data_IF_236394809189
#
_entry.id   IF_236394809189
#
_cell.length_a   1.000
_cell.length_b   1.000
_cell.length_c   1.000
_cell.angle_alpha   90.00
_cell.angle_beta   90.00
_cell.angle_gamma   90.00
#
_symmetry.space_group_name_H-M   'P 1'
#
loop_
_entity.id
_entity.type
_entity.pdbx_description
1 polymer ?
#
# COMPACT_ATOMS: atom_id res chain seq x y z
N UNK A 1 -4.82 -1.90 21.50
CA UNK A 1 -3.74 -1.82 20.85
C UNK A 1 -4.09 -0.30 20.08
N UNK A 2 -2.77 0.11 19.77
CA UNK A 2 -2.20 0.98 18.79
C UNK A 2 -2.13 0.30 17.18
N UNK A 3 -2.26 0.96 16.52
CA UNK A 3 -2.32 0.42 14.80
C UNK A 3 -1.56 1.52 13.74
N UNK A 4 -0.84 1.30 13.31
CA UNK A 4 -0.14 2.22 12.26
C UNK A 4 -0.39 1.95 10.57
N UNK A 5 -1.15 2.97 10.22
CA UNK A 5 -1.31 2.23 8.82
C UNK A 5 -0.55 3.38 7.80
N UNK A 6 -0.14 2.54 7.01
CA UNK A 6 0.84 3.03 5.82
C UNK A 6 0.33 3.51 4.86
N UNK A 7 -0.06 4.93 4.16
CA UNK A 7 -0.81 5.39 2.51
C UNK A 7 0.11 5.83 1.94
N UNK A 8 0.00 5.92 0.43
CA UNK A 8 0.51 6.27 -0.66
C UNK A 8 -0.25 7.25 -1.35
N UNK A 9 0.23 8.17 -2.01
CA UNK A 9 -0.37 9.34 -2.71
C UNK A 9 0.04 8.47 -4.03
N UNK A 10 -1.14 8.15 -4.99
CA UNK A 10 -0.28 7.21 -6.54
C UNK A 10 -1.35 7.95 -6.89
N UNK A 11 -1.20 8.02 -8.67
CA UNK A 11 -2.10 8.63 -10.00
C UNK A 11 -3.41 7.72 -9.84
N UNK A 12 -4.35 8.43 -9.97
CA UNK A 12 -5.94 7.64 -9.72
C UNK A 12 -6.05 6.39 -11.11
N UNK A 13 -6.64 5.38 -9.93
CA UNK A 13 -6.36 4.34 -11.41
C UNK A 13 -7.61 4.39 -12.65
N UNK A 14 -8.45 5.16 -12.50
CA UNK A 14 -9.51 5.54 -13.43
C UNK A 14 -8.47 6.70 -14.56
N UNK A 15 -7.08 7.36 -14.30
CA UNK A 15 -6.44 7.54 -15.27
C UNK A 15 -5.96 6.88 -16.19
N UNK A 16 -6.26 7.64 -17.25
CA UNK A 16 -5.30 6.51 -18.45
C UNK A 16 -4.09 7.45 -18.77
N UNK A 17 -2.56 6.83 -17.72
CA UNK A 17 -1.42 6.58 -17.56
C UNK A 17 -0.63 6.79 -18.66
N UNK A 18 -0.03 8.13 -18.92
CA UNK A 18 1.22 8.39 -20.32
C UNK A 18 2.54 8.06 -19.87
N UNK A 19 3.38 7.86 -21.16
CA UNK A 19 5.06 8.62 -20.59
C UNK A 19 5.19 10.02 -20.63
N UNK A 20 6.56 10.48 -20.31
CA UNK A 20 6.72 11.94 -21.02
C UNK A 20 7.34 11.78 -22.13
N UNK A 21 7.62 12.69 -22.96
CA UNK A 21 7.96 12.49 -24.41
C UNK A 21 9.77 11.73 -24.31
N UNK A 22 10.26 12.76 -23.57
CA UNK A 22 11.68 12.38 -23.27
C UNK A 22 11.91 11.05 -22.67
N UNK A 23 10.96 9.93 -22.29
CA UNK A 23 10.80 8.76 -21.83
C UNK A 23 11.30 8.94 -20.24
N UNK A 24 11.76 9.89 -19.71
CA UNK A 24 12.14 10.16 -18.49
C UNK A 24 11.19 9.76 -16.91
N UNK A 25 9.91 9.39 -17.12
CA UNK A 25 9.09 8.80 -16.55
C UNK A 25 7.52 8.94 -16.91
N UNK A 26 7.12 9.51 -16.29
CA UNK A 26 5.59 9.27 -16.40
C UNK A 26 4.55 10.53 -16.15
N UNK A 27 3.64 11.16 -17.41
CA UNK A 27 3.18 12.43 -16.95
C UNK A 27 2.18 12.59 -15.49
N UNK A 28 2.61 13.33 -14.61
CA UNK A 28 2.18 13.70 -13.44
C UNK A 28 1.33 14.73 -13.08
N UNK A 29 1.63 15.64 -13.89
CA UNK A 29 0.99 17.17 -14.14
C UNK A 29 -0.36 17.09 -14.50
N UNK A 30 -0.87 17.56 -13.59
CA UNK A 30 -2.67 17.87 -13.77
C UNK A 30 -3.21 16.60 -13.52
N UNK A 31 -2.71 16.05 -13.12
CA UNK A 31 -3.46 14.56 -13.11
C UNK A 31 -3.71 14.32 -11.85
N UNK A 32 -5.60 13.86 -11.66
CA UNK A 32 -5.90 13.24 -10.26
C UNK A 32 -5.26 12.35 -9.82
N UNK A 33 -5.17 12.37 -8.20
CA UNK A 33 -4.24 11.79 -7.03
C UNK A 33 -5.09 10.87 -6.39
N UNK A 34 -4.66 9.84 -6.05
CA UNK A 34 -6.04 9.23 -4.72
C UNK A 34 -4.55 8.57 -3.62
N UNK A 35 -5.62 8.16 -2.68
CA UNK A 35 -4.71 6.87 -1.93
C UNK A 35 -4.73 5.73 -2.69
N UNK A 36 -3.39 5.30 -2.79
CA UNK A 36 -3.76 3.62 -3.24
C UNK A 36 -4.40 2.85 -2.80
N UNK A 37 -5.22 1.73 -3.75
CA UNK A 37 -6.40 0.97 -3.08
C UNK A 37 -6.02 -0.05 -2.12
N UNK A 38 -4.93 -0.48 -1.99
CA UNK A 38 -4.23 -1.41 -1.35
C UNK A 38 -4.64 -1.31 0.00
N UNK A 39 -4.04 0.67 0.08
CA UNK A 39 -3.71 1.38 1.22
C UNK A 39 -5.15 1.61 1.90
N UNK A 40 -6.10 1.86 1.03
CA UNK A 40 -8.01 2.03 1.29
C UNK A 40 -8.33 0.73 1.97
N UNK A 41 -7.94 -0.77 1.54
CA UNK A 41 -8.26 -1.61 2.58
C UNK A 41 -7.35 -1.36 3.77
N UNK A 42 -6.18 -1.19 3.69
CA UNK A 42 -5.34 -1.23 4.95
C UNK A 42 -6.06 -0.54 6.26
N UNK A 43 -6.81 0.80 5.90
CA UNK A 43 -7.11 1.72 6.59
C UNK A 43 -8.18 1.41 6.97
N UNK A 44 -9.29 0.74 6.58
CA UNK A 44 -10.87 0.15 6.62
C UNK A 44 -10.23 -0.97 6.97
N UNK A 45 -9.76 -2.07 7.23
CA UNK A 45 -9.19 -2.62 8.19
C UNK A 45 -8.78 -2.25 9.82
N UNK A 46 -8.21 -1.13 9.64
CA UNK A 46 -7.78 -1.03 10.98
C UNK A 46 -8.89 0.18 11.68
N UNK A 47 -9.89 0.20 10.84
CA UNK A 47 -11.18 1.52 11.31
C UNK A 47 -11.89 0.12 12.14
N UNK A 48 -12.03 -1.03 11.18
CA UNK A 48 -12.67 -1.98 11.75
C UNK A 48 -12.56 -2.58 12.73
N UNK A 49 -11.20 -3.07 12.87
CA UNK A 49 -10.63 -3.09 14.28
C UNK A 49 -10.67 -2.84 15.27
N UNK A 50 -11.02 -0.89 15.13
CA UNK A 50 -11.09 -0.34 16.09
C UNK A 50 -12.99 -0.21 16.68
N UNK A 51 -13.95 -0.29 15.59
CA UNK A 51 -15.31 -0.51 15.89
C UNK A 51 -15.45 -0.97 16.45
N UNK A 52 -14.75 -2.73 16.36
CA UNK A 52 -14.56 -3.75 16.85
C UNK A 52 -14.18 -3.70 18.03
N UNK A 53 -13.63 -2.51 19.50
CA UNK A 53 -13.32 -2.37 20.03
C UNK A 53 -11.44 -3.17 20.55
N UNK A 54 -11.12 -3.73 19.51
CA UNK A 54 -9.69 -4.57 19.50
C UNK A 54 -8.84 -2.88 19.60
N UNK A 55 -8.81 -1.92 18.74
CA UNK A 55 -7.86 -1.17 18.39
C UNK A 55 -8.41 0.05 19.24
N UNK A 56 -7.36 0.93 20.13
CA UNK A 56 -7.46 2.00 20.64
C UNK A 56 -6.95 3.66 19.89
N UNK A 57 -6.12 3.42 19.13
CA UNK A 57 -5.96 4.42 18.49
C UNK A 57 -5.18 3.66 17.11
N UNK A 58 -5.51 4.62 15.95
CA UNK A 58 -4.97 4.96 14.33
C UNK A 58 -4.04 5.53 14.04
N UNK A 59 -2.88 5.33 13.85
CA UNK A 59 -2.48 6.42 13.39
C UNK A 59 -1.69 6.48 11.76
N UNK A 60 -2.16 7.19 10.82
CA UNK A 60 -2.05 7.15 9.60
C UNK A 60 -0.88 8.05 9.58
N UNK A 61 0.16 7.36 8.51
CA UNK A 61 1.41 7.35 8.26
C UNK A 61 1.52 8.05 6.70
N UNK A 62 1.86 8.92 5.41
CA UNK A 62 2.34 8.57 4.63
C UNK A 62 4.12 9.91 4.48
N UNK A 63 4.26 9.36 3.36
CA UNK A 63 5.83 10.04 2.98
C UNK A 63 6.07 10.46 1.39
N UNK A 64 6.69 11.66 1.21
CA UNK A 64 6.90 12.36 0.08
C UNK A 64 6.08 13.90 0.22
N UNK A 65 6.20 14.74 -0.96
CA UNK A 65 5.72 15.75 -0.80
C UNK A 65 4.71 16.54 0.10
N UNK A 66 4.45 17.56 0.00
CA UNK A 66 3.74 18.21 1.09
C UNK A 66 2.33 17.66 0.93
N UNK A 67 2.12 18.00 -0.61
CA UNK A 67 0.44 17.17 -0.77
C UNK A 67 0.33 15.74 -1.13
N UNK A 68 0.98 15.17 -0.05
CA UNK A 68 0.79 13.52 0.21
C UNK A 68 0.17 13.98 1.66
N UNK A 69 -0.12 14.84 2.37
CA UNK A 69 -1.01 15.06 3.02
C UNK A 69 -2.73 14.78 2.91
N UNK A 70 -3.04 14.83 1.70
CA UNK A 70 -4.08 15.08 1.03
C UNK A 70 -4.52 13.72 1.66
N UNK A 71 -3.88 12.58 1.08
CA UNK A 71 -3.86 11.00 1.49
C UNK A 71 -3.52 10.80 2.48
N UNK A 72 -3.15 11.41 3.60
CA UNK A 72 -3.33 11.47 5.10
C UNK A 72 -4.63 11.62 5.41
N UNK A 73 -4.97 12.85 5.28
CA UNK A 73 -6.51 13.43 5.31
C UNK A 73 -7.42 12.90 5.05
N UNK A 74 -7.76 11.82 4.03
CA UNK A 74 -8.43 10.93 3.42
C UNK A 74 -8.93 9.64 4.41
N UNK A 75 -7.24 9.20 4.90
CA UNK A 75 -7.41 8.49 5.81
C UNK A 75 -8.01 8.86 7.64
N UNK A 76 -7.83 9.97 7.79
CA UNK A 76 -8.37 10.77 9.16
C UNK A 76 -9.93 10.88 8.56
N UNK A 77 -10.45 11.16 7.03
CA UNK A 77 -12.16 11.33 7.24
C UNK A 77 -12.19 9.80 7.03
N UNK A 78 -11.73 8.49 6.82
CA UNK A 78 -12.55 7.26 6.94
C UNK A 78 -12.37 6.74 8.25
N UNK A 79 -11.76 7.54 9.48
CA UNK A 79 -11.79 6.89 11.07
C UNK A 79 -10.26 6.99 11.30
N UNK A 80 -8.89 7.29 11.02
CA UNK A 80 -8.04 7.10 11.59
C UNK A 80 -8.05 8.35 12.71
N UNK A 81 -6.88 8.27 14.13
CA UNK A 81 -7.57 9.57 14.98
C UNK A 81 -6.66 10.80 14.43
N UNK A 82 -5.57 10.14 14.08
CA UNK A 82 -4.11 11.32 13.60
C UNK A 82 -3.19 10.82 12.71
N UNK A 83 -2.71 11.80 12.35
CA UNK A 83 -1.55 11.49 11.14
C UNK A 83 -0.21 11.98 11.14
N UNK A 84 0.39 11.07 10.49
CA UNK A 84 1.77 11.34 9.95
C UNK A 84 2.28 12.11 8.91
N UNK A 85 2.87 13.29 8.40
CA UNK A 85 3.49 13.21 6.95
C UNK A 85 5.43 13.38 7.18
N UNK A 86 5.84 11.89 6.40
CA UNK A 86 7.42 13.07 6.49
C UNK A 86 7.47 13.30 5.67
N UNK A 87 7.80 14.83 5.05
CA UNK A 87 7.95 15.57 3.92
C UNK A 87 9.38 15.42 3.80
N UNK A 88 9.63 15.17 1.82
CA UNK A 88 10.61 15.17 1.50
C UNK A 88 10.20 15.44 0.20
N UNK A 89 11.10 15.62 -0.53
CA UNK A 89 11.46 16.19 -2.26
C UNK A 89 11.96 14.83 -2.97
N UNK A 90 12.88 14.05 -2.12
CA UNK A 90 13.37 12.86 -2.57
C UNK A 90 12.53 12.06 -3.54
N UNK A 91 12.38 11.46 -4.48
CA UNK A 91 11.67 10.36 -5.19
C UNK A 91 12.16 9.33 -4.08
N UNK A 92 11.09 8.78 -3.47
CA UNK A 92 11.40 7.53 -2.51
C UNK A 92 11.00 6.15 -3.24
N UNK A 93 12.42 5.29 -2.89
CA UNK A 93 12.45 3.82 -3.37
C UNK A 93 11.92 2.90 -1.82
N UNK A 94 11.56 1.84 -2.21
CA UNK A 94 11.45 1.25 -1.02
C UNK A 94 11.92 0.81 0.08
N UNK A 95 12.98 0.84 0.07
CA UNK A 95 14.00 0.58 0.91
C UNK A 95 14.15 1.46 2.14
N UNK A 96 13.89 3.07 1.53
CA UNK A 96 13.80 4.36 1.75
C UNK A 96 12.54 4.20 2.88
N UNK A 97 11.71 4.04 2.22
CA UNK A 97 10.15 3.98 2.64
C UNK A 97 10.28 3.37 4.19
N UNK A 98 11.13 2.28 4.11
CA UNK A 98 10.71 0.87 4.80
C UNK A 98 11.86 1.41 5.86
N UNK A 99 12.77 2.06 5.65
CA UNK A 99 13.70 2.71 6.73
C UNK A 99 13.12 3.84 7.76
N UNK A 100 12.45 5.19 6.39
CA UNK A 100 11.62 5.91 7.20
C UNK A 100 10.69 5.62 8.49
N UNK A 101 9.38 4.49 8.05
CA UNK A 101 8.65 4.10 8.81
C UNK A 101 9.13 3.31 9.87
N UNK A 102 10.37 2.45 9.82
CA UNK A 102 11.08 2.16 10.93
C UNK A 102 11.06 2.92 12.05
N UNK A 103 11.68 4.07 11.34
CA UNK A 103 11.61 5.30 12.32
C UNK A 103 10.53 6.07 13.11
N UNK A 104 9.52 5.81 12.39
CA UNK A 104 8.04 6.44 13.16
C UNK A 104 7.95 5.30 13.49
N UNK A 105 8.52 4.10 13.23
CA UNK A 105 7.25 2.91 14.24
C UNK A 105 7.96 2.99 15.90
N UNK A 106 9.37 3.19 15.50
CA UNK A 106 10.51 3.20 17.22
C UNK A 106 10.00 4.42 17.66
N UNK A 107 9.45 5.73 17.83
CA UNK A 107 8.43 6.49 18.07
C UNK A 107 7.22 6.08 18.41
N UNK A 108 6.93 5.76 17.97
CA UNK A 108 5.32 5.59 17.86
C UNK A 108 5.09 4.08 18.54
N UNK A 109 5.77 3.40 18.37
CA UNK A 109 5.77 1.84 19.32
C UNK A 109 3.89 0.96 18.89
N UNK A 110 3.72 1.33 17.65
CA UNK A 110 2.35 0.27 17.44
C UNK A 110 2.56 -0.76 17.88
N UNK A 111 1.48 -1.79 18.04
CA UNK A 111 1.47 -2.76 17.79
C UNK A 111 1.07 -3.94 16.97
N UNK A 112 0.51 -3.36 16.04
CA UNK A 112 0.33 -3.71 14.72
C UNK A 112 0.74 -2.86 13.71
N UNK A 113 0.89 -3.19 12.56
CA UNK A 113 1.39 -2.11 11.28
C UNK A 113 0.42 -2.86 9.93
N UNK A 114 -0.45 -1.86 9.62
CA UNK A 114 -0.74 -2.07 8.17
C UNK A 114 -1.12 -1.83 7.31
N UNK A 115 -0.77 -2.50 5.74
CA UNK A 115 -0.26 -1.30 4.84
C UNK A 115 -0.39 -2.28 3.71
N UNK A 116 -0.80 -1.61 2.32
CA UNK A 116 -1.44 -2.13 1.09
C UNK A 116 -0.17 -2.98 0.95
N UNK A 117 -0.30 -4.27 -0.15
CA UNK A 117 0.69 -4.92 -0.22
C UNK A 117 1.18 -4.89 -1.26
N UNK A 118 1.10 -3.82 -2.15
CA UNK A 118 1.68 -3.30 -3.16
C UNK A 118 0.93 -1.84 -3.44
N UNK A 119 1.83 -1.03 -4.24
CA UNK A 119 1.37 0.18 -4.92
C UNK A 119 1.07 0.41 -6.39
N UNK A 120 0.08 1.02 -7.06
CA UNK A 120 -0.36 0.70 -8.15
C UNK A 120 0.56 1.33 -9.43
N UNK A 121 1.26 2.02 -8.41
CA UNK A 121 2.07 3.03 -9.35
C UNK A 121 3.74 2.54 -9.86
N UNK A 122 4.08 1.41 -8.89
CA UNK A 122 5.22 1.00 -9.40
C UNK A 122 5.14 -0.34 -8.90
N UNK A 123 4.49 -1.17 -8.45
CA UNK A 123 4.05 -2.67 -8.37
C UNK A 123 5.12 -3.35 -7.79
N UNK A 124 6.02 -2.65 -6.79
CA UNK A 124 7.17 -3.29 -6.17
C UNK A 124 6.69 -4.26 -5.00
N UNK A 125 5.73 -4.15 -4.78
CA UNK A 125 5.66 -5.04 -3.60
C UNK A 125 6.68 -5.53 -2.70
N UNK A 126 7.57 -4.61 -2.11
CA UNK A 126 8.75 -4.96 -1.53
C UNK A 126 8.98 -4.33 -0.10
N UNK A 127 7.71 -2.81 -0.01
CA UNK A 127 7.93 -2.17 1.27
C UNK A 127 7.49 -2.84 2.95
N UNK A 128 6.71 -3.84 2.75
CA UNK A 128 6.15 -4.45 4.00
C UNK A 128 6.98 -5.12 4.19
N UNK A 129 7.94 -5.68 3.78
CA UNK A 129 8.18 -7.48 3.87
C UNK A 129 9.56 -6.81 4.44
N UNK A 130 10.41 -5.06 3.58
CA UNK A 130 11.86 -4.31 4.23
C UNK A 130 11.32 -4.36 5.07
N UNK A 131 10.36 -3.34 5.48
CA UNK A 131 10.08 -2.93 6.80
C UNK A 131 9.70 -4.27 8.30
N UNK A 132 9.40 -5.18 7.96
CA UNK A 132 9.04 -6.23 8.77
C UNK A 132 10.47 -6.61 9.51
N UNK A 133 11.62 -7.04 7.97
CA UNK A 133 12.21 -7.59 8.34
C UNK A 133 13.60 -6.27 8.63
N UNK A 134 13.76 -5.14 9.01
CA UNK A 134 14.04 -4.18 9.33
C UNK A 134 13.88 -4.14 11.06
N UNK A 135 12.21 -4.44 11.42
CA UNK A 135 11.73 -4.39 12.94
C UNK A 135 12.13 -5.96 13.34
N UNK A 136 12.47 -6.74 12.65
CA UNK A 136 12.24 -8.43 13.07
C UNK A 136 11.72 -8.85 13.47
N UNK A 137 9.78 -8.51 12.97
CA UNK A 137 8.69 -8.29 13.21
C UNK A 137 8.15 -9.93 12.58
N UNK A 138 7.20 -10.52 12.72
CA UNK A 138 6.69 -11.25 12.47
C UNK A 138 5.51 -10.93 11.16
N UNK A 139 5.56 -11.36 10.13
CA UNK A 139 4.70 -10.86 9.02
C UNK A 139 3.80 -11.53 8.39
N UNK A 140 2.47 -11.34 8.04
CA UNK A 140 1.59 -12.37 7.56
C UNK A 140 0.93 -10.71 6.34
N UNK A 141 1.93 -11.14 4.88
CA UNK A 141 1.23 -10.88 3.48
C UNK A 141 0.30 -11.29 2.65
N UNK A 142 -0.19 -10.14 2.16
CA UNK A 142 -1.38 -10.84 1.28
C UNK A 142 -2.87 -10.91 1.91
N UNK A 143 -3.02 -10.70 3.05
CA UNK A 143 -3.97 -10.98 3.64
C UNK A 143 -5.84 -10.53 3.21
N UNK A 144 -6.68 -11.54 3.28
CA UNK A 144 -7.42 -11.79 3.02
C UNK A 144 -8.35 -11.76 4.21
N UNK A 145 -8.01 -12.25 5.20
CA UNK A 145 -8.51 -12.04 6.75
C UNK A 145 -7.41 -12.13 7.42
N UNK A 146 -8.07 -10.89 8.89
CA UNK A 146 -7.39 -10.55 9.72
C UNK A 146 -8.48 -10.71 10.88
N UNK A 147 -7.65 -11.79 11.90
CA UNK A 147 -8.65 -11.55 13.31
C UNK A 147 -7.76 -11.81 14.52
N UNK A 148 -8.16 -10.89 15.37
CA UNK A 148 -7.29 -10.54 16.47
C UNK A 148 -7.37 -11.06 17.30
N UNK A 149 -6.49 -11.75 17.93
CA UNK A 149 -6.50 -12.95 19.68
C UNK A 149 -5.67 -12.03 20.51
N UNK A 150 -5.69 -12.90 21.88
CA UNK A 150 -4.62 -12.41 22.93
C UNK A 150 -3.75 -12.77 22.67
N UNK A 151 -2.39 -11.31 22.61
CA UNK A 151 -1.48 -11.02 21.70
C UNK A 151 -1.12 -11.82 20.48
N UNK A 152 -1.90 -12.13 19.64
CA UNK A 152 -1.33 -12.91 17.99
C UNK A 152 -2.50 -12.27 17.22
N UNK A 153 -2.22 -12.27 16.06
CA UNK A 153 -3.11 -12.12 15.18
C UNK A 153 -3.06 -13.21 14.04
N UNK A 154 -4.00 -13.47 13.47
CA UNK A 154 -4.49 -14.56 12.81
C UNK A 154 -4.80 -14.22 11.55
N UNK A 155 -3.92 -14.65 10.11
CA UNK A 155 -3.92 -13.73 9.02
C UNK A 155 -4.10 -15.03 8.14
N UNK A 156 -5.25 -14.56 7.55
CA UNK A 156 -5.40 -15.96 5.82
C UNK A 156 -4.81 -15.07 4.86
N UNK A 157 -3.93 -16.12 4.11
CA UNK A 157 -3.21 -15.02 2.96
C UNK A 157 -3.81 -15.65 1.85
N UNK A 158 -3.60 -14.65 0.75
CA UNK A 158 -3.78 -15.46 -0.65
C UNK A 158 -2.07 -15.92 -1.21
N UNK A 159 -2.32 -16.77 -1.97
CA UNK A 159 -1.08 -17.78 -2.33
C UNK A 159 -1.55 -18.28 -3.84
N UNK A 160 -0.47 -18.87 -4.51
CA UNK A 160 -0.33 -19.12 -5.29
C UNK A 160 -1.45 -20.41 -5.43
N UNK A 161 -1.32 -21.73 -4.61
CA UNK A 161 -1.91 -23.09 -4.10
C UNK A 161 -3.65 -22.79 -3.77
N UNK A 162 -4.02 -21.28 -3.28
CA UNK A 162 -4.86 -21.25 -2.47
C UNK A 162 -4.55 -20.41 -1.48
N UNK A 163 -5.18 -20.83 -0.68
CA UNK A 163 -4.89 -19.89 1.10
C UNK A 163 -4.31 -20.61 1.93
N UNK A 164 -3.35 -19.64 2.88
CA UNK A 164 -2.70 -20.31 3.93
C UNK A 164 -2.87 -19.18 5.05
N UNK A 165 -3.46 -20.18 5.97
CA UNK A 165 -3.47 -19.14 7.43
C UNK A 165 -2.41 -19.00 8.64
N UNK A 166 -2.20 -18.37 8.64
CA UNK A 166 -0.78 -18.50 9.44
C UNK A 166 -1.16 -17.39 11.28
N UNK A 167 -0.93 -17.67 12.18
CA UNK A 167 -0.71 -16.93 13.24
C UNK A 167 0.95 -16.41 14.25
N UNK A 168 0.53 -14.81 14.31
CA UNK A 168 1.93 -14.27 14.32
C UNK A 168 1.41 -13.54 15.74
N UNK A 169 2.83 -13.72 16.40
CA UNK A 169 2.56 -13.01 17.84
C UNK A 169 3.22 -11.45 17.17
N UNK A 170 2.09 -10.48 18.16
CA UNK A 170 2.45 -8.96 18.43
C UNK A 170 3.64 -8.68 19.00
N UNK A 171 4.34 -7.31 18.68
CA UNK A 171 4.35 -6.87 17.69
C UNK A 171 3.98 -7.41 15.86
N UNK A 172 3.61 -7.03 15.70
CA UNK A 172 3.10 -7.55 13.88
C UNK A 172 3.06 -6.77 12.31
N UNK A 173 3.26 -7.11 12.01
CA UNK A 173 3.26 -6.21 10.44
C UNK A 173 2.24 -7.05 9.26
N UNK A 174 1.48 -6.78 8.68
CA UNK A 174 0.44 -7.22 7.73
C UNK A 174 0.35 -6.27 6.30
N UNK A 175 0.30 -7.08 5.73
CA UNK A 175 0.23 -6.37 4.27
C UNK A 175 -1.28 -6.96 3.40
N UNK A 176 -2.03 -5.74 3.05
CA UNK A 176 -3.72 -6.13 2.79
C UNK A 176 -3.99 -6.27 1.07
N UNK A 177 -4.46 -7.81 0.76
CA UNK A 177 -4.76 -7.73 -0.56
C UNK A 177 -6.07 -6.91 -0.48
N UNK A 178 -6.56 -7.00 -1.90
CA UNK A 178 -8.20 -6.27 -2.36
C UNK A 178 -9.42 -6.78 -1.78
N UNK A 179 -9.37 -8.39 -1.67
CA UNK A 179 -9.96 -9.10 -1.06
C UNK A 179 -10.13 -9.42 0.46
N UNK A 180 -9.70 -8.54 1.37
CA UNK A 180 -9.69 -8.45 2.45
C UNK A 180 -10.68 -8.09 3.30
N UNK A 181 -11.34 -6.53 2.28
CA UNK A 181 -12.61 -5.66 2.51
C UNK A 181 -13.21 -5.10 1.54
N UNK A 182 -14.39 -4.00 2.24
CA UNK A 182 -14.46 -3.23 0.91
C UNK A 182 -14.43 -1.82 1.60
N UNK A 183 -13.90 -0.83 1.27
CA UNK A 183 -13.59 0.30 2.08
C UNK A 183 -14.71 0.78 2.18
N UNK A 184 -15.19 1.58 3.19
CA UNK A 184 -16.21 2.67 3.21
C UNK A 184 -16.43 4.24 2.73
N UNK A 185 -17.40 4.21 2.25
CA UNK A 185 -17.38 5.70 0.97
C UNK A 185 -17.65 6.77 2.68
N UNK A 186 -16.42 7.31 1.89
CA UNK A 186 -16.27 8.77 2.93
C UNK A 186 -18.02 9.81 2.85
N UNK A 187 -17.86 10.35 3.93
CA UNK A 187 -19.22 11.10 3.83
C UNK A 187 -18.32 12.27 4.03
N UNK A 188 -19.35 13.37 3.74
CA UNK A 188 -18.61 14.80 3.42
C UNK A 188 -18.19 15.56 5.15
N UNK A 189 -19.34 15.29 6.16
CA UNK A 189 -19.25 15.52 7.34
C UNK A 189 -17.86 14.76 8.08
N UNK A 190 -17.54 13.81 7.61
CA UNK A 190 -16.01 12.73 8.11
C UNK A 190 -15.10 13.92 7.80
N UNK A 191 -14.92 14.14 6.45
CA UNK A 191 -14.09 15.20 5.56
C UNK A 191 -13.86 16.47 6.06
N UNK A 192 -14.84 17.21 6.62
CA UNK A 192 -14.92 18.41 7.29
C UNK A 192 -14.52 18.37 9.10
N UNK A 193 -14.63 17.21 9.59
CA UNK A 193 -13.59 16.61 10.94
C UNK A 193 -12.32 16.21 10.82
N UNK A 194 -12.27 15.61 9.56
CA UNK A 194 -10.79 14.79 8.95
C UNK A 194 -9.60 16.43 8.95
N UNK A 195 -10.22 17.44 8.54
CA UNK A 195 -9.15 19.03 8.68
C UNK A 195 -8.79 19.61 9.55
N UNK A 196 -9.50 19.12 11.31
CA UNK A 196 -9.12 19.26 12.14
C UNK A 196 -8.29 18.42 13.26
N UNK A 197 -8.39 17.37 12.75
CA UNK A 197 -7.36 16.22 13.16
C UNK A 197 -6.24 16.25 13.35
N UNK A 198 -5.23 15.81 14.33
CA UNK A 198 -3.98 16.50 14.35
C UNK A 198 -2.89 15.82 13.58
N UNK A 199 -2.28 16.74 12.63
CA UNK A 199 -0.64 15.95 11.38
C UNK A 199 -0.07 16.56 12.20
N UNK A 200 1.37 15.49 12.26
CA UNK A 200 2.15 16.00 12.39
C UNK A 200 3.24 16.58 11.12
N UNK A 201 3.92 16.97 10.96
CA UNK A 201 4.85 16.70 9.79
C UNK A 201 6.34 16.70 10.10
N UNK A 202 7.04 15.47 10.13
CA UNK A 202 8.61 15.44 10.07
C UNK A 202 9.67 15.66 8.60
N UNK A 203 10.51 15.63 8.92
CA UNK A 203 11.13 15.60 8.02
C UNK A 203 12.32 14.51 7.87
N UNK A 204 12.68 13.72 6.83
CA UNK A 204 14.05 12.67 6.90
C UNK A 204 14.87 12.76 8.00
N UNK A 205 15.61 13.88 7.90
CA UNK A 205 16.68 14.66 8.85
C UNK A 205 16.32 14.45 9.93
N UNK A 206 14.65 14.74 10.91
CA UNK A 206 14.53 14.72 11.71
C UNK A 206 14.50 13.36 12.28
N UNK A 207 14.70 12.25 11.32
CA UNK A 207 14.52 10.70 11.83
C UNK A 207 16.14 10.25 11.48
N UNK A 208 17.18 11.21 11.04
CA UNK A 208 18.01 10.75 10.61
C UNK A 208 18.18 9.44 10.07
N UNK A 209 17.49 9.66 8.61
CA UNK A 209 17.36 8.60 7.96
C UNK A 209 18.00 9.35 6.70
N UNK A 210 18.73 8.13 5.99
CA UNK A 210 19.43 8.54 4.54
C UNK A 210 18.55 8.22 3.62
N UNK A 211 17.95 8.94 2.99
CA UNK A 211 16.77 8.26 1.67
C UNK A 211 17.51 8.80 0.42
N UNK A 212 18.76 8.52 0.25
CA UNK A 212 19.73 8.90 -1.19
C UNK A 212 18.68 7.96 -2.18
N UNK A 213 18.26 7.99 -3.36
CA UNK A 213 18.40 7.00 -4.47
C UNK A 213 19.04 6.39 -4.98
N UNK A 214 19.07 4.73 -4.80
CA UNK A 214 19.69 3.92 -5.29
C UNK A 214 20.01 3.08 -6.65
N UNK A 215 18.79 3.60 -7.37
CA UNK A 215 18.41 3.06 -8.61
C UNK A 215 17.69 4.49 -9.34
N UNK A 216 18.19 4.22 -10.57
CA UNK A 216 18.18 5.44 -12.12
C UNK A 216 17.36 4.81 -12.60
N UNK A 217 16.03 5.33 -12.72
CA UNK A 217 15.22 5.04 -14.32
C UNK A 217 15.84 5.49 -15.21
N UNK A 218 16.26 4.41 -16.32
CA UNK A 218 16.81 4.62 -17.49
C UNK A 218 15.70 5.20 -18.51
N UNK A 219 14.81 4.77 -18.56
CA UNK A 219 13.67 4.71 -19.67
C UNK A 219 11.88 4.46 -19.70
N UNK A 220 11.32 5.16 -19.45
CA UNK A 220 9.77 4.71 -19.43
C UNK A 220 9.08 5.17 -21.03
N UNK A 221 8.54 3.89 -21.38
CA UNK A 221 7.72 4.07 -22.29
C UNK A 221 6.27 2.53 -22.59
N UNK A 222 5.30 3.17 -23.21
CA UNK A 222 4.28 2.80 -23.19
C UNK A 222 4.45 1.52 -23.81
N UNK A 223 3.28 0.63 -22.72
CA UNK A 223 3.55 -0.83 -23.98
C UNK A 223 3.30 -0.65 -25.24
N UNK A 224 3.80 -1.97 -25.73
CA UNK A 224 3.02 -2.22 -27.23
C UNK A 224 2.19 -2.43 -27.41
N UNK A 225 1.33 -2.20 -28.62
CA UNK A 225 -0.09 -2.77 -28.81
C UNK A 225 -0.27 -3.95 -28.99
N UNK A 226 -0.69 -4.40 -27.85
CA UNK A 226 -1.51 -6.30 -28.27
C UNK A 226 -1.97 -6.40 -29.61
N UNK A 227 -1.47 -7.31 -30.10
CA UNK A 227 -2.52 -8.05 -31.68
C UNK A 227 -3.56 -8.72 -30.95
N UNK A 228 -4.25 -8.49 -32.07
CA UNK A 228 -6.06 -9.41 -31.48
C UNK A 228 -5.32 -10.88 -31.70
N UNK A 229 -6.14 -11.60 -31.13
CA UNK A 229 -6.20 -13.18 -30.79
C UNK A 229 -6.21 -13.61 -31.52
N UNK A 230 -6.35 -15.08 -32.22
CA UNK A 230 -6.80 -15.81 -33.60
C UNK A 230 -8.04 -16.81 -32.53
N UNK A 231 -9.07 -16.27 -33.04
CA UNK A 231 -10.46 -17.32 -33.03
C UNK A 231 -10.59 -18.57 -33.46
N UNK A 232 -10.53 -19.75 -32.26
CA UNK A 232 -11.21 -21.17 -32.88
C UNK A 232 -11.71 -21.52 -32.40
N UNK A 233 -12.27 -22.45 -33.31
CA UNK A 233 -13.63 -23.63 -33.45
C UNK A 233 -14.13 -24.10 -32.45
N UNK A 234 -12.91 -24.87 -31.83
CA UNK A 234 -13.30 -26.34 -31.01
C UNK A 234 -12.11 -25.74 -29.88
N UNK A 235 -12.15 -26.53 -28.85
CA UNK A 235 -11.95 -26.55 -27.71
C UNK A 235 -10.40 -27.56 -27.64
N UNK A 236 -10.40 -28.68 -29.27
CA UNK A 236 -9.57 -29.09 -29.67
C UNK A 236 -8.34 -28.65 -30.26
N UNK A 237 -8.75 -27.87 -30.84
CA UNK A 237 -7.87 -26.74 -31.86
C UNK A 237 -7.21 -25.70 -30.99
N UNK A 238 -8.04 -25.16 -29.86
CA UNK A 238 -7.14 -24.37 -28.84
C UNK A 238 -6.02 -25.09 -28.14
N UNK A 239 -6.12 -26.10 -27.80
CA UNK A 239 -5.32 -27.10 -27.47
C UNK A 239 -3.82 -27.62 -28.20
N UNK A 240 -4.43 -27.92 -29.51
CA UNK A 240 -3.41 -27.63 -29.93
C UNK A 240 -2.23 -26.68 -30.22
N UNK A 241 -3.37 -25.61 -30.69
CA UNK A 241 -1.82 -24.30 -30.57
C UNK A 241 -1.73 -24.16 -29.45
N UNK A 242 -2.03 -24.05 -28.04
CA UNK A 242 -1.55 -23.70 -27.18
C UNK A 242 -0.20 -24.93 -26.53
N UNK A 243 -0.19 -25.91 -27.31
CA UNK A 243 0.84 -27.27 -27.13
C UNK A 243 1.52 -26.59 -28.12
N UNK A 244 1.65 -26.78 -29.21
CA UNK A 244 1.99 -26.84 -30.63
C UNK A 244 2.49 -24.92 -31.12
N UNK A 245 1.80 -24.51 -31.12
CA UNK A 245 2.42 -23.13 -31.25
C UNK A 245 2.83 -22.23 -30.05
N UNK A 246 2.21 -21.95 -28.99
CA UNK A 246 2.19 -21.49 -27.89
C UNK A 246 3.47 -21.68 -26.80
N UNK A 247 3.54 -23.06 -26.71
CA UNK A 247 4.39 -23.91 -26.24
C UNK A 247 4.07 -23.48 -24.32
N UNK A 248 3.04 -23.18 -23.96
CA UNK A 248 2.50 -23.23 -22.93
C UNK A 248 1.81 -24.20 -22.10
N UNK A 249 1.85 -25.15 -22.73
CA UNK A 249 0.87 -26.57 -21.64
C UNK A 249 1.79 -27.52 -22.74
#
# INVERSE_FOLDING_TARGET
MKILVAVKRVVDYNVKVRAKADGSGVETANVKMSMNPFDEIAVEEAVRLQEAGKAKEIVAVSLGIAACQDTVRTALAMGADRGILVETDVELQPLAVAKLLKAVVDKEKPDLIILGKQAIDDDANQTGQMLAALLGWAQGAFASKVELGDGTVTVTREVDGGLETVALKLPALVTTDLRLNEPRFVKLPNIMKAKKKPLEVLKPADLGVDVTPRLVTLKVQEPPKRQAGIKVDTVAALVDKLHKEAHVI
#
